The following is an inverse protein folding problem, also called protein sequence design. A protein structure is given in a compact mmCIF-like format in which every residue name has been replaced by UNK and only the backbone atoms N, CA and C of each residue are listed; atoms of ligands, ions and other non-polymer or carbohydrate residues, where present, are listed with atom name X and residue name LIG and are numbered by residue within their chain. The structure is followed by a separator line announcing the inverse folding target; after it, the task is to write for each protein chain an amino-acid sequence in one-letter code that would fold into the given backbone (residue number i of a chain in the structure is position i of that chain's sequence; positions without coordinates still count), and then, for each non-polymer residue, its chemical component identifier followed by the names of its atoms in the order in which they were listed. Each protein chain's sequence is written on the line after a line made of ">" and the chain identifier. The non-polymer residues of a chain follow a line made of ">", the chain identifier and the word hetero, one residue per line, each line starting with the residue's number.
data_IF_762918149597
#
_entry.id   IF_762918149597
#
_cell.length_a   1.000
_cell.length_b   1.000
_cell.length_c   1.000
_cell.angle_alpha   90.00
_cell.angle_beta   90.00
_cell.angle_gamma   90.00
#
_symmetry.space_group_name_H-M   'P 1'
#
loop_
_entity.id
_entity.type
_entity.pdbx_description
1 polymer ?
#
# COMPACT_ATOMS: atom_id res chain seq x y z
N UNK A 1 -62.53 48.21 10.63
CA UNK A 1 -62.01 47.05 10.67
C UNK A 1 -60.64 46.17 9.92
N UNK A 2 -60.64 46.99 8.72
CA UNK A 2 -59.49 46.81 7.68
C UNK A 2 -57.60 46.66 8.24
N UNK A 3 -58.07 47.35 9.47
CA UNK A 3 -56.70 47.08 9.79
C UNK A 3 -55.91 46.45 10.29
N UNK A 4 -57.06 45.21 10.70
CA UNK A 4 -56.64 44.21 11.45
C UNK A 4 -55.97 42.72 10.65
N UNK A 5 -56.97 42.85 9.03
CA UNK A 5 -55.82 42.24 7.93
C UNK A 5 -54.61 42.71 7.50
N UNK A 6 -53.81 43.94 7.70
CA UNK A 6 -52.74 44.78 7.45
C UNK A 6 -51.44 44.02 8.72
N UNK A 7 -51.83 44.05 10.02
CA UNK A 7 -51.18 43.34 11.16
C UNK A 7 -50.87 41.79 11.08
N UNK A 8 -51.69 41.06 10.76
CA UNK A 8 -51.86 39.90 10.68
C UNK A 8 -50.62 39.28 9.10
N UNK A 9 -50.75 39.97 8.36
CA UNK A 9 -50.17 39.80 6.76
C UNK A 9 -48.43 40.16 7.38
N UNK A 10 -48.34 41.21 8.24
CA UNK A 10 -46.65 41.73 8.33
C UNK A 10 -46.50 40.89 9.57
N UNK A 11 -47.46 40.20 10.12
CA UNK A 11 -46.83 39.13 11.23
C UNK A 11 -45.86 38.04 10.30
N UNK A 12 -46.90 37.68 9.58
CA UNK A 12 -46.80 36.26 8.55
C UNK A 12 -45.74 36.69 7.68
N UNK A 13 -45.42 37.76 6.94
CA UNK A 13 -44.04 37.78 6.57
C UNK A 13 -42.93 37.99 7.43
N UNK A 14 -42.72 38.63 8.76
CA UNK A 14 -41.75 38.73 9.66
C UNK A 14 -41.70 36.87 10.10
N UNK A 15 -43.11 36.61 10.21
CA UNK A 15 -42.46 34.77 10.89
C UNK A 15 -41.44 34.58 9.68
N UNK A 16 -42.12 34.24 8.50
CA UNK A 16 -41.40 33.35 7.26
C UNK A 16 -39.89 33.98 7.22
N UNK A 17 -39.87 35.06 7.56
CA UNK A 17 -38.50 35.64 7.63
C UNK A 17 -37.55 35.59 8.77
N UNK A 18 -37.87 35.33 9.96
CA UNK A 18 -37.33 34.67 10.94
C UNK A 18 -37.02 33.36 10.69
N UNK A 19 -38.10 32.34 10.16
CA UNK A 19 -37.89 30.96 9.53
C UNK A 19 -36.40 31.24 9.00
N UNK A 20 -36.57 31.53 7.84
CA UNK A 20 -35.66 31.56 6.72
C UNK A 20 -34.23 32.51 7.39
N UNK A 21 -34.36 33.02 8.86
CA UNK A 21 -32.81 33.07 9.26
C UNK A 21 -31.98 32.04 10.28
N UNK A 22 -33.48 31.74 10.93
CA UNK A 22 -33.10 30.30 11.19
C UNK A 22 -32.80 29.09 11.17
N UNK A 23 -33.22 28.53 9.28
CA UNK A 23 -32.88 27.75 8.82
C UNK A 23 -31.50 28.03 8.65
N UNK A 24 -30.41 26.25 9.22
CA UNK A 24 -28.97 26.72 8.87
C UNK A 24 -28.43 27.40 7.42
N UNK A 25 -27.48 28.29 8.21
CA UNK A 25 -26.75 28.74 7.00
C UNK A 25 -26.60 27.42 5.82
N UNK A 26 -26.81 28.16 4.58
CA UNK A 26 -27.27 27.18 3.61
C UNK A 26 -25.84 25.96 3.42
N UNK A 27 -26.11 24.62 3.58
CA UNK A 27 -25.23 23.82 3.74
C UNK A 27 -24.28 24.01 2.80
N UNK A 28 -22.43 24.00 3.46
CA UNK A 28 -21.47 24.72 2.41
C UNK A 28 -21.76 24.08 1.25
N UNK A 29 -21.74 25.15 0.15
CA UNK A 29 -21.89 23.91 -0.92
C UNK A 29 -20.69 23.24 -1.35
N UNK A 30 -20.76 22.25 -1.41
CA UNK A 30 -19.47 21.75 -2.21
C UNK A 30 -18.23 22.58 -2.74
N UNK A 31 -17.46 22.76 -2.45
CA UNK A 31 -16.29 23.56 -3.29
C UNK A 31 -16.10 22.78 -4.56
N UNK A 32 -16.46 23.07 -5.85
CA UNK A 32 -15.87 22.60 -7.01
C UNK A 32 -14.75 22.52 -6.96
N UNK A 33 -14.01 21.07 -6.59
CA UNK A 33 -12.82 20.74 -6.79
C UNK A 33 -12.52 20.44 -7.77
N UNK A 34 -11.80 21.33 -8.96
CA UNK A 34 -11.59 20.59 -10.35
C UNK A 34 -10.72 19.78 -10.43
N UNK A 35 -11.53 19.14 -10.67
CA UNK A 35 -10.64 17.48 -11.22
C UNK A 35 -9.84 17.62 -12.35
N UNK A 36 -8.63 17.78 -11.67
CA UNK A 36 -7.23 17.76 -13.16
C UNK A 36 -7.86 16.23 -13.80
N UNK A 37 -7.02 16.33 -15.04
CA UNK A 37 -7.21 14.71 -15.71
C UNK A 37 -6.05 14.11 -15.42
N UNK A 38 -6.71 12.88 -14.78
CA UNK A 38 -5.36 11.91 -14.12
C UNK A 38 -4.08 12.17 -14.76
N UNK A 39 -2.87 12.57 -14.48
CA UNK A 39 -1.43 12.11 -15.35
C UNK A 39 -2.01 10.54 -15.75
N UNK A 40 -1.89 10.63 -16.92
CA UNK A 40 -1.82 8.72 -17.45
C UNK A 40 -0.49 8.27 -17.04
N UNK A 41 -0.69 7.26 -15.93
CA UNK A 41 0.53 6.72 -15.78
C UNK A 41 0.60 5.42 -16.56
N UNK A 42 1.68 4.98 -16.96
CA UNK A 42 1.96 3.97 -17.94
C UNK A 42 3.09 3.00 -17.42
N UNK A 43 2.92 2.18 -16.86
CA UNK A 43 2.13 1.12 -16.54
C UNK A 43 1.24 1.81 -15.53
N UNK A 44 -0.42 1.69 -14.87
CA UNK A 44 -1.31 1.69 -14.52
C UNK A 44 -0.61 1.43 -13.35
N UNK A 45 -0.49 2.01 -12.17
CA UNK A 45 -0.20 1.56 -10.55
C UNK A 45 -1.05 1.03 -9.96
N UNK A 46 -0.94 -0.63 -9.36
CA UNK A 46 -1.60 -1.54 -8.80
C UNK A 46 -2.49 -0.92 -7.40
N UNK A 47 -2.02 -0.25 -6.64
CA UNK A 47 -1.90 0.52 -5.91
C UNK A 47 -1.78 1.91 -5.68
N UNK A 48 -2.78 3.09 -4.77
CA UNK A 48 -2.03 4.42 -4.40
C UNK A 48 -1.93 4.20 -3.39
N UNK A 49 -1.03 5.22 -2.47
CA UNK A 49 -1.44 5.67 -1.33
C UNK A 49 -1.13 6.66 -1.31
N UNK A 50 -1.93 8.12 -0.67
CA UNK A 50 -2.18 9.45 -0.17
C UNK A 50 -2.11 9.14 1.17
N UNK A 51 -1.17 10.58 1.08
CA UNK A 51 -1.02 10.35 2.33
C UNK A 51 -0.83 12.29 2.90
N UNK A 52 -0.38 12.83 4.09
CA UNK A 52 -0.70 14.06 4.24
C UNK A 52 0.25 14.06 5.53
N UNK A 53 1.59 14.85 5.08
CA UNK A 53 2.67 14.73 6.34
C UNK A 53 3.05 16.52 6.30
N UNK A 54 2.98 17.00 6.95
CA UNK A 54 3.44 18.40 7.31
C UNK A 54 2.09 19.12 6.15
N UNK A 55 3.18 20.08 5.43
CA UNK A 55 2.64 21.12 4.29
C UNK A 55 2.88 20.19 3.20
N UNK A 56 2.73 18.57 3.09
CA UNK A 56 3.18 18.15 1.61
C UNK A 56 1.99 17.02 1.66
N UNK A 57 1.19 16.86 0.35
CA UNK A 57 0.76 15.95 -0.07
C UNK A 57 1.62 14.94 -0.67
N UNK A 58 1.28 12.86 -0.01
CA UNK A 58 2.57 12.54 -0.80
C UNK A 58 1.51 11.78 -1.88
N UNK A 59 2.12 10.93 -2.82
CA UNK A 59 1.51 10.16 -3.76
C UNK A 59 2.33 8.54 -3.78
N UNK A 60 2.41 7.94 -3.01
CA UNK A 60 3.30 6.65 -3.79
C UNK A 60 1.84 5.94 -4.54
N UNK A 61 3.12 5.19 -5.46
CA UNK A 61 2.45 4.36 -6.62
C UNK A 61 3.38 3.02 -6.52
N UNK A 62 2.81 2.03 -6.41
CA UNK A 62 3.03 0.74 -6.20
C UNK A 62 2.49 -0.26 -7.29
N UNK A 63 3.72 -0.84 -7.93
CA UNK A 63 3.68 -1.65 -8.80
C UNK A 63 3.69 -3.16 -8.47
N UNK A 64 2.83 -4.07 -8.30
CA UNK A 64 3.27 -5.28 -7.15
C UNK A 64 4.22 -6.23 -8.14
N UNK A 65 4.01 -6.44 -9.59
CA UNK A 65 4.96 -7.28 -10.60
C UNK A 65 5.28 -6.44 -11.66
N UNK A 66 6.29 -5.95 -11.83
CA UNK A 66 6.71 -5.39 -13.28
C UNK A 66 7.31 -6.25 -13.79
N UNK A 67 7.27 -6.71 -14.87
CA UNK A 67 7.94 -7.81 -15.86
C UNK A 67 9.19 -6.78 -16.29
N UNK A 68 10.28 -7.00 -15.91
CA UNK A 68 11.43 -6.07 -16.45
C UNK A 68 11.72 -6.17 -17.92
N UNK A 69 10.81 -7.41 -18.41
CA UNK A 69 10.98 -7.28 -19.90
C UNK A 69 9.73 -7.08 -20.85
N UNK A 70 9.35 -6.15 -21.33
CA UNK A 70 8.40 -5.46 -22.03
C UNK A 70 7.98 -6.67 -23.12
N UNK A 71 7.55 -8.02 -22.20
CA UNK A 71 6.60 -8.90 -23.33
C UNK A 71 5.46 -9.00 -23.17
N UNK A 72 4.41 -7.98 -24.10
CA UNK A 72 3.75 -8.17 -24.35
C UNK A 72 2.19 -8.98 -23.22
N UNK A 73 1.46 -8.79 -22.38
CA UNK A 73 0.90 -8.79 -21.64
C UNK A 73 -0.38 -9.76 -21.98
N UNK A 74 -0.48 -11.00 -21.90
CA UNK A 74 -2.12 -11.60 -21.94
C UNK A 74 -2.45 -11.37 -20.75
N UNK A 75 -4.01 -10.81 -21.62
CA UNK A 75 -4.95 -10.56 -20.46
C UNK A 75 -5.57 -11.33 -19.82
N UNK A 76 -5.60 -11.79 -18.61
CA UNK A 76 -6.10 -13.20 -17.82
C UNK A 76 -5.82 -12.85 -16.62
N UNK A 77 -7.05 -13.21 -16.13
CA UNK A 77 -6.90 -13.20 -13.92
C UNK A 77 -6.34 -14.63 -13.86
N UNK A 78 -5.07 -14.89 -13.82
CA UNK A 78 -5.01 -16.20 -13.09
C UNK A 78 -3.46 -15.48 -12.51
N UNK A 79 -3.60 -15.31 -11.36
CA UNK A 79 -3.08 -15.98 -9.79
C UNK A 79 -1.71 -16.41 -10.18
N UNK A 80 -0.78 -16.07 -9.44
CA UNK A 80 0.49 -16.17 -9.11
C UNK A 80 -0.05 -17.12 -7.50
N UNK A 81 -0.46 -18.39 -8.29
CA UNK A 81 -0.23 -19.28 -7.85
C UNK A 81 1.04 -19.69 -7.75
N UNK A 82 2.10 -20.26 -6.61
CA UNK A 82 3.01 -20.80 -6.76
C UNK A 82 2.67 -22.28 -6.99
N UNK A 83 2.41 -22.91 -8.29
CA UNK A 83 2.09 -24.02 -9.43
C UNK A 83 3.29 -23.70 -10.36
N UNK A 84 4.60 -24.53 -10.43
CA UNK A 84 5.44 -24.24 -11.58
C UNK A 84 4.81 -24.05 -12.70
N UNK A 85 4.79 -23.25 -13.46
CA UNK A 85 4.57 -22.58 -14.98
C UNK A 85 5.90 -22.26 -15.27
N UNK A 86 6.94 -23.61 -15.95
CA UNK A 86 7.91 -22.61 -16.31
C UNK A 86 8.12 -22.44 -17.57
N UNK A 87 8.07 -20.53 -17.82
CA UNK A 87 8.56 -20.07 -18.95
C UNK A 87 9.64 -20.28 -19.95
N UNK A 88 9.62 -21.24 -20.00
CA UNK A 88 10.76 -22.25 -21.14
C UNK A 88 11.21 -20.87 -22.45
N UNK A 89 12.31 -20.05 -22.12
CA UNK A 89 13.13 -19.22 -23.17
C UNK A 89 13.99 -20.50 -23.19
N UNK A 90 13.52 -20.79 -24.84
CA UNK A 90 14.53 -21.80 -25.82
C UNK A 90 15.16 -21.04 -26.46
N UNK A 91 16.38 -20.17 -25.81
CA UNK A 91 17.22 -19.95 -26.73
C UNK A 91 18.04 -20.97 -27.77
N UNK A 92 17.82 -20.90 -28.87
CA UNK A 92 18.76 -22.00 -30.06
C UNK A 92 19.74 -21.19 -30.75
N UNK A 93 20.89 -21.57 -29.94
CA UNK A 93 22.08 -21.02 -30.39
C UNK A 93 22.92 -22.47 -31.55
N UNK A 94 22.33 -22.30 -32.52
CA UNK A 94 23.48 -23.04 -33.52
C UNK A 94 24.97 -22.77 -33.91
N UNK A 95 25.48 -23.05 -33.54
CA UNK A 95 26.87 -23.10 -33.42
C UNK A 95 27.55 -24.50 -34.36
N UNK A 96 27.52 -23.75 -36.05
CA UNK A 96 27.70 -24.81 -36.56
C UNK A 96 29.08 -25.30 -36.45
N UNK A 97 28.72 -26.95 -35.99
CA UNK A 97 30.29 -28.10 -36.30
C UNK A 97 30.29 -28.96 -35.23
N UNK A 98 29.83 -29.87 -36.01
CA UNK A 98 29.67 -31.49 -35.10
C UNK A 98 28.65 -31.49 -33.39
N UNK A 99 26.93 -31.69 -33.84
CA UNK A 99 26.35 -32.93 -33.41
C UNK A 99 27.03 -33.24 -32.23
N UNK A 100 26.13 -32.70 -30.97
CA UNK A 100 25.60 -32.98 -29.42
C UNK A 100 24.62 -31.23 -29.67
N UNK A 101 23.19 -31.78 -29.43
CA UNK A 101 22.78 -30.38 -28.72
C UNK A 101 22.58 -30.68 -27.34
N UNK A 102 23.70 -30.00 -26.99
CA UNK A 102 23.30 -29.54 -25.26
C UNK A 102 22.46 -28.49 -25.17
N UNK A 103 20.87 -28.94 -24.27
CA UNK A 103 19.94 -28.00 -23.90
C UNK A 103 20.60 -27.53 -23.23
N UNK A 104 21.43 -26.20 -23.28
CA UNK A 104 21.58 -25.62 -21.62
C UNK A 104 20.67 -24.28 -21.38
N UNK A 105 19.50 -24.79 -20.89
CA UNK A 105 18.39 -24.39 -20.16
C UNK A 105 19.13 -23.27 -19.51
N UNK A 106 19.20 -21.89 -19.78
CA UNK A 106 19.09 -20.82 -18.80
C UNK A 106 18.13 -20.58 -18.46
N UNK A 107 17.50 -21.00 -16.94
CA UNK A 107 16.14 -20.43 -16.28
C UNK A 107 17.07 -19.13 -16.28
N UNK A 108 16.80 -18.00 -17.04
CA UNK A 108 17.09 -16.34 -16.46
C UNK A 108 15.53 -16.73 -15.46
N UNK A 109 15.90 -16.52 -14.19
CA UNK A 109 14.84 -16.18 -13.33
C UNK A 109 14.03 -14.62 -14.44
N UNK A 110 12.89 -14.49 -15.06
CA UNK A 110 12.12 -13.67 -14.70
C UNK A 110 11.99 -12.82 -13.33
N UNK A 111 13.11 -12.09 -12.68
CA UNK A 111 12.84 -11.74 -11.58
C UNK A 111 11.87 -10.50 -12.00
N UNK A 112 10.18 -11.23 -11.21
CA UNK A 112 9.46 -9.96 -10.98
C UNK A 112 9.54 -8.99 -9.83
N UNK A 113 10.02 -7.99 -10.18
CA UNK A 113 10.33 -6.63 -9.45
C UNK A 113 9.00 -6.02 -8.45
N UNK A 114 8.93 -5.10 -7.36
CA UNK A 114 8.16 -4.69 -7.01
C UNK A 114 8.70 -3.47 -7.14
N UNK A 115 8.05 -2.19 -7.89
CA UNK A 115 7.80 -1.10 -8.01
C UNK A 115 7.17 -0.30 -6.90
N UNK A 116 8.06 0.84 -6.19
CA UNK A 116 7.69 1.76 -5.64
C UNK A 116 7.98 3.05 -5.79
N UNK A 117 7.20 3.86 -6.08
CA UNK A 117 7.63 5.71 -6.56
C UNK A 117 6.82 6.55 -5.40
N UNK A 118 7.75 7.39 -5.00
CA UNK A 118 6.73 8.40 -4.21
C UNK A 118 7.09 9.59 -4.95
N UNK A 119 5.84 10.83 -5.28
CA UNK A 119 5.49 11.76 -5.30
C UNK A 119 5.18 13.14 -4.37
N UNK A 120 5.81 14.06 -4.00
CA UNK A 120 5.26 15.08 -3.28
C UNK A 120 4.75 16.28 -4.14
N UNK A 121 3.98 16.58 -3.14
CA UNK A 121 3.64 18.11 -3.84
C UNK A 121 2.47 19.26 -2.05
N UNK A 122 3.46 20.65 -2.69
CA UNK A 122 2.81 21.16 -1.39
C UNK A 122 1.71 21.81 -1.14
N UNK A 123 0.73 21.42 -0.32
CA UNK A 123 -0.58 21.56 0.06
C UNK A 123 -1.10 23.07 -0.90
N UNK A 124 -0.14 23.95 -0.18
CA UNK A 124 -0.79 25.27 -0.79
C UNK A 124 -1.24 25.45 -2.28
N UNK A 125 -0.15 24.63 -2.85
CA UNK A 125 -0.09 24.75 -4.43
C UNK A 125 -1.52 24.03 -4.96
N UNK A 126 -2.40 23.58 -3.43
CA UNK A 126 -3.49 22.58 -4.37
C UNK A 126 -4.59 23.89 -4.61
N UNK A 127 -5.02 24.70 -3.81
CA UNK A 127 -5.48 25.86 -3.67
C UNK A 127 -5.57 26.74 -4.42
N UNK A 128 -4.60 26.84 -5.72
CA UNK A 128 -4.13 27.40 -6.94
C UNK A 128 -4.94 26.67 -7.97
N UNK A 129 -4.98 27.76 -9.18
CA UNK A 129 -4.78 27.54 -10.73
C UNK A 129 -3.30 27.30 -11.47
N UNK A 130 -2.82 26.46 -10.54
CA UNK A 130 -1.50 26.12 -10.45
C UNK A 130 -1.47 25.71 -12.56
N UNK A 131 -0.80 26.27 -12.91
CA UNK A 131 -0.65 25.42 -14.34
C UNK A 131 0.36 24.21 -14.88
N UNK A 132 1.37 24.16 -13.67
CA UNK A 132 2.04 23.18 -13.87
C UNK A 132 1.73 21.96 -12.84
N UNK A 133 2.36 20.49 -12.86
CA UNK A 133 1.62 19.15 -12.28
C UNK A 133 2.22 19.60 -10.39
N UNK A 134 3.45 20.34 -10.92
CA UNK A 134 3.51 20.87 -9.38
C UNK A 134 3.78 19.11 -7.80
N UNK A 135 4.53 18.35 -8.79
CA UNK A 135 4.93 16.66 -8.47
C UNK A 135 6.40 16.89 -8.75
N UNK A 136 6.93 16.56 -7.12
CA UNK A 136 8.28 16.38 -7.27
C UNK A 136 8.63 14.69 -6.77
N UNK A 137 9.30 13.70 -7.56
CA UNK A 137 9.36 12.77 -7.63
C UNK A 137 10.23 12.51 -6.48
N UNK A 138 10.18 12.16 -4.62
CA UNK A 138 10.92 12.06 -3.47
C UNK A 138 11.81 10.49 -3.80
N UNK A 139 11.29 9.27 -4.46
CA UNK A 139 11.87 8.61 -4.58
C UNK A 139 11.25 7.33 -5.83
N UNK A 140 12.49 6.73 -6.29
CA UNK A 140 12.11 5.72 -6.47
C UNK A 140 12.80 4.18 -6.24
N UNK A 141 12.11 3.25 -5.93
CA UNK A 141 12.76 1.85 -5.33
C UNK A 141 12.32 0.63 -6.08
N UNK A 142 12.73 -0.09 -6.47
CA UNK A 142 13.10 -1.19 -7.14
C UNK A 142 13.17 -2.22 -5.70
N UNK A 143 12.41 -3.29 -5.38
CA UNK A 143 12.58 -3.84 -4.89
C UNK A 143 13.12 -5.67 -5.42
N UNK A 144 13.68 -6.35 -4.86
CA UNK A 144 14.57 -7.63 -4.92
C UNK A 144 13.63 -8.97 -4.82
N UNK A 145 12.01 -8.35 -5.01
CA UNK A 145 10.78 -9.45 -5.89
C UNK A 145 9.16 -8.86 -5.65
N UNK A 146 8.54 -9.95 -5.77
CA UNK A 146 7.48 -8.80 -6.12
C UNK A 146 6.04 -8.42 -4.58
N UNK A 147 5.95 -7.45 -4.74
CA UNK A 147 5.08 -7.11 -3.61
C UNK A 147 3.61 -8.13 -3.46
N UNK A 148 3.72 -8.71 -2.11
CA UNK A 148 2.30 -9.26 -1.44
C UNK A 148 1.36 -8.22 -1.49
N UNK A 149 1.77 -7.32 -0.33
CA UNK A 149 0.84 -6.05 0.33
C UNK A 149 1.82 -4.84 1.02
N UNK A 150 0.92 -3.74 1.17
CA UNK A 150 1.22 -2.62 1.69
C UNK A 150 0.20 -2.38 2.59
N UNK A 151 0.42 -1.71 3.90
CA UNK A 151 -0.13 -1.41 5.11
C UNK A 151 0.22 0.40 5.45
N UNK A 152 -0.63 0.60 5.92
CA UNK A 152 -0.90 2.07 6.12
C UNK A 152 -1.36 2.20 7.76
N UNK A 153 -0.12 3.07 8.25
CA UNK A 153 0.32 2.93 9.28
C UNK A 153 -0.83 4.40 9.66
N UNK A 154 -1.93 4.44 10.45
CA UNK A 154 -2.45 5.38 10.43
C UNK A 154 -2.53 6.35 11.76
N UNK A 155 -1.69 5.83 12.60
CA UNK A 155 -1.35 6.55 13.48
C UNK A 155 0.22 7.66 13.41
N UNK A 156 -0.25 9.22 13.85
CA UNK A 156 0.67 10.03 13.15
C UNK A 156 1.54 10.40 14.29
N UNK A 157 1.89 9.40 15.97
CA UNK A 157 2.50 9.40 16.83
C UNK A 157 4.19 8.70 15.82
N UNK A 158 4.13 8.12 15.21
CA UNK A 158 5.07 7.03 14.52
C UNK A 158 5.84 8.06 13.72
N UNK A 159 6.75 7.42 13.37
CA UNK A 159 8.06 8.30 12.11
C UNK A 159 7.42 7.24 11.09
N UNK A 160 6.84 5.96 10.77
CA UNK A 160 6.50 5.26 9.77
C UNK A 160 5.39 5.89 8.51
N UNK A 161 5.36 5.99 7.59
CA UNK A 161 3.88 5.92 6.89
C UNK A 161 3.43 5.04 6.26
N UNK A 162 4.50 4.04 5.51
CA UNK A 162 3.86 2.66 5.73
C UNK A 162 4.78 1.72 5.44
N UNK A 163 4.30 0.36 5.73
CA UNK A 163 4.79 -1.27 5.23
C UNK A 163 4.76 -1.78 4.09
N UNK A 164 5.90 -2.65 3.91
CA UNK A 164 5.56 -3.01 2.15
C UNK A 164 6.28 -4.48 2.33
N UNK A 165 5.10 -5.56 2.44
CA UNK A 165 5.58 -6.89 2.17
C UNK A 165 6.11 -7.03 0.85
N UNK A 166 6.73 -7.96 0.69
CA UNK A 166 7.62 -8.29 -0.85
C UNK A 166 8.54 -9.94 -0.36
N UNK A 167 8.86 -10.54 -1.12
CA UNK A 167 9.32 -12.03 -0.97
C UNK A 167 10.14 -12.40 -2.20
N UNK A 168 11.26 -12.64 -1.94
CA UNK A 168 12.29 -13.08 -2.48
C UNK A 168 12.71 -14.14 -2.20
N UNK A 169 13.47 -15.09 -2.97
CA UNK A 169 13.48 -16.43 -3.49
C UNK A 169 15.59 -16.64 -3.81
N UNK A 170 15.90 -16.74 -2.93
CA UNK A 170 17.10 -16.79 -2.64
C UNK A 170 17.55 -18.76 -2.17
N UNK A 171 18.18 -19.52 -3.00
CA UNK A 171 19.00 -20.54 -2.88
C UNK A 171 18.14 -21.55 -2.83
N UNK A 172 16.48 -21.63 -3.59
CA UNK A 172 15.60 -22.53 -3.16
C UNK A 172 14.60 -22.47 -2.03
N UNK A 173 15.56 -20.95 -0.70
CA UNK A 173 14.96 -20.71 0.21
C UNK A 173 13.56 -19.54 0.05
N UNK A 174 12.60 -19.58 0.59
CA UNK A 174 11.22 -18.34 0.36
C UNK A 174 11.75 -17.44 1.49
N UNK A 175 12.12 -16.00 1.43
CA UNK A 175 12.62 -15.24 2.56
C UNK A 175 10.99 -13.67 2.21
N UNK A 176 11.00 -13.76 3.76
CA UNK A 176 9.61 -12.82 3.40
C UNK A 176 10.30 -11.27 4.46
N UNK A 177 10.04 -10.04 3.85
CA UNK A 177 10.72 -9.10 3.45
C UNK A 177 9.62 -8.03 3.56
N UNK A 178 10.07 -7.31 5.12
CA UNK A 178 9.06 -5.94 5.06
C UNK A 178 9.79 -4.50 5.33
N UNK A 179 9.43 -3.94 4.30
CA UNK A 179 10.55 -2.69 4.35
C UNK A 179 9.32 -1.66 4.63
N UNK A 180 9.84 -0.81 5.85
CA UNK A 180 9.26 0.01 6.44
C UNK A 180 9.74 1.33 5.84
N UNK A 181 9.01 2.50 4.78
CA UNK A 181 9.23 3.50 4.65
C UNK A 181 8.75 4.79 6.19
N UNK A 182 9.90 5.62 6.30
CA UNK A 182 9.80 6.74 7.17
C UNK A 182 10.41 7.76 6.35
N UNK A 183 9.87 9.32 7.09
CA UNK A 183 10.75 10.29 6.62
C UNK A 183 11.93 10.49 8.07
N UNK A 184 13.17 10.69 7.38
CA UNK A 184 13.91 10.96 8.36
C UNK A 184 14.73 12.25 7.42
N UNK A 185 15.16 13.27 7.94
CA UNK A 185 15.82 14.67 6.93
C UNK A 185 15.41 15.43 5.91
N UNK A 186 13.94 15.42 6.00
CA UNK A 186 12.94 15.67 4.45
C UNK A 186 13.42 14.96 3.75
N UNK A 187 13.55 13.59 3.46
CA UNK A 187 13.79 12.57 2.83
C UNK A 187 13.27 11.00 3.09
N UNK A 188 12.75 10.45 2.14
CA UNK A 188 12.21 9.11 2.40
C UNK A 188 13.18 8.07 2.28
N UNK A 189 12.87 7.72 3.35
CA UNK A 189 14.19 6.26 4.09
C UNK A 189 13.21 4.97 4.17
N UNK A 190 13.98 4.03 4.34
CA UNK A 190 13.59 2.60 4.68
C UNK A 190 14.47 2.20 5.45
N UNK A 191 13.89 0.92 6.00
CA UNK A 191 14.56 -0.60 6.83
C UNK A 191 13.96 -1.38 6.04
N UNK A 192 14.70 -2.74 6.25
CA UNK A 192 14.02 -3.59 5.72
C UNK A 192 14.17 -4.46 6.99
N UNK A 193 13.33 -5.29 7.21
CA UNK A 193 12.82 -6.43 7.98
C UNK A 193 12.33 -7.82 7.88
N UNK A 194 13.48 -8.47 8.42
CA UNK A 194 13.10 -10.09 8.14
C UNK A 194 12.19 -10.58 8.11
N UNK A 195 11.04 -11.21 8.54
CA UNK A 195 10.35 -11.76 8.80
C UNK A 195 10.83 -12.91 9.55
N UNK A 196 9.88 -14.06 10.38
CA UNK A 196 10.68 -15.37 10.06
C UNK A 196 9.70 -16.43 9.70
N UNK A 197 10.68 -17.90 9.48
CA UNK A 197 10.01 -18.74 8.97
C UNK A 197 10.31 -18.94 7.23
N UNK A 198 9.91 -19.96 6.75
CA UNK A 198 9.85 -20.26 5.42
C UNK A 198 8.50 -20.70 4.87
N UNK A 199 7.46 -19.99 5.77
CA UNK A 199 5.85 -20.19 5.35
C UNK A 199 5.80 -19.55 5.15
N UNK A 200 4.94 -19.13 3.77
CA UNK A 200 4.54 -17.86 3.15
C UNK A 200 3.03 -16.93 4.02
N UNK A 201 3.81 -15.91 4.13
CA UNK A 201 2.78 -14.81 4.88
C UNK A 201 1.82 -14.04 3.55
N UNK A 202 0.71 -14.50 4.11
CA UNK A 202 -0.78 -14.06 3.28
C UNK A 202 -0.83 -12.85 3.68
N UNK A 203 -0.81 -12.39 4.64
CA UNK A 203 -1.58 -10.93 5.22
C UNK A 203 -0.41 -10.56 6.10
N UNK A 204 -0.55 -8.90 6.42
CA UNK A 204 0.24 -8.38 7.28
C UNK A 204 0.06 -6.93 7.38
N UNK A 205 0.00 -6.20 8.74
CA UNK A 205 -0.55 -4.89 9.17
C UNK A 205 0.75 -4.01 10.02
N UNK A 206 1.03 -2.93 9.64
CA UNK A 206 1.94 -2.06 10.19
C UNK A 206 1.44 -1.21 11.54
N UNK A 207 1.99 -1.95 12.55
CA UNK A 207 1.31 -1.10 13.85
C UNK A 207 2.37 -0.02 13.97
N UNK A 208 1.80 0.38 15.65
CA UNK A 208 2.61 1.54 15.89
C UNK A 208 4.03 0.82 16.34
N UNK A 209 4.06 -0.02 17.04
CA UNK A 209 5.40 -0.25 17.52
C UNK A 209 5.36 -2.57 17.10
N UNK A 210 4.72 -2.53 16.07
CA UNK A 210 4.47 -3.87 16.21
C UNK A 210 4.57 -4.40 14.79
N UNK A 211 4.76 -5.36 14.16
CA UNK A 211 4.37 -5.91 13.11
C UNK A 211 3.18 -7.02 13.15
N UNK A 212 2.03 -7.11 12.63
CA UNK A 212 1.29 -8.00 12.87
C UNK A 212 0.92 -8.73 11.70
N UNK A 213 1.12 -10.20 11.33
CA UNK A 213 1.23 -11.27 10.39
C UNK A 213 0.42 -12.28 10.52
N UNK A 214 0.05 -13.10 9.01
CA UNK A 214 -0.82 -14.86 9.34
C UNK A 214 0.69 -15.08 8.33
N UNK A 215 0.73 -16.53 8.44
CA UNK A 215 1.27 -17.53 8.18
C UNK A 215 0.34 -18.50 7.13
N UNK A 216 0.87 -19.04 5.98
CA UNK A 216 -0.07 -20.13 5.76
C UNK A 216 0.75 -21.51 4.99
N UNK A 217 0.48 -22.30 5.58
CA UNK A 217 -0.65 -23.08 6.87
C UNK A 217 -0.18 -22.20 8.35
N UNK A 218 -1.29 -21.75 9.16
CA UNK A 218 -0.85 -21.36 10.67
C UNK A 218 -1.58 -21.28 11.24
N UNK A 219 -2.64 -22.94 11.33
CA UNK A 219 -4.15 -22.90 11.98
C UNK A 219 -4.96 -21.59 12.61
N UNK A 220 -4.90 -20.79 11.65
CA UNK A 220 -5.28 -18.82 12.12
C UNK A 220 -4.72 -18.16 12.91
N UNK A 221 -3.51 -18.46 13.53
CA UNK A 221 -2.68 -17.94 14.41
C UNK A 221 -2.26 -16.64 13.41
N UNK A 222 -2.51 -15.28 14.18
CA UNK A 222 -1.64 -14.22 14.07
C UNK A 222 -0.21 -13.70 15.25
N UNK A 223 0.20 -13.31 14.10
CA UNK A 223 2.06 -13.15 14.71
C UNK A 223 2.41 -12.22 15.38
N UNK A 224 2.58 -11.58 16.29
CA UNK A 224 3.21 -10.39 16.20
C UNK A 224 5.10 -10.22 16.20
N UNK A 225 5.54 -9.53 15.26
CA UNK A 225 7.02 -9.19 15.51
C UNK A 225 7.16 -7.78 16.13
N UNK A 226 7.66 -7.73 17.47
CA UNK A 226 7.84 -6.33 18.07
C UNK A 226 8.98 -5.86 17.53
N UNK A 227 8.55 -4.19 16.68
CA UNK A 227 9.86 -3.52 16.38
C UNK A 227 10.63 -2.84 17.25
N UNK A 228 12.20 -2.81 17.18
CA UNK A 228 13.02 -1.53 18.04
C UNK A 228 12.77 -0.77 18.39
N UNK A 229 12.97 -0.11 18.92
CA UNK A 229 12.71 1.18 19.75
C UNK A 229 13.59 1.96 18.30
N UNK A 230 13.38 3.67 18.29
CA UNK A 230 14.55 4.36 17.62
C UNK A 230 14.75 3.84 16.11
N UNK A 231 13.59 2.52 15.66
CA UNK A 231 14.01 2.00 13.87
C UNK A 231 14.43 3.38 13.06
N UNK A 232 14.08 4.71 13.68
CA UNK A 232 14.24 5.82 12.68
C UNK A 232 16.00 6.23 12.31
N UNK A 233 16.69 5.90 13.44
CA UNK A 233 18.06 6.27 13.17
C UNK A 233 18.72 5.74 12.25
N UNK A 234 19.72 6.59 12.25
CA UNK A 234 20.85 5.51 11.07
C UNK A 234 21.29 4.09 11.45
N UNK A 235 21.98 3.18 11.26
CA UNK A 235 21.85 3.45 9.83
C UNK A 235 20.64 3.22 8.92
N UNK A 236 20.81 3.91 8.03
CA UNK A 236 19.46 3.73 7.35
C UNK A 236 19.53 2.50 5.65
N UNK A 237 18.60 1.94 5.07
CA UNK A 237 18.37 1.27 4.25
C UNK A 237 19.38 -0.29 4.50
N UNK A 238 19.61 -0.22 5.66
CA UNK A 238 19.82 -1.56 6.62
C UNK A 238 18.93 -2.53 6.88
N UNK A 239 19.28 -4.14 6.35
CA UNK A 239 18.41 -4.95 6.81
C UNK A 239 18.43 -5.55 7.94
N UNK A 240 17.57 -5.54 8.92
CA UNK A 240 17.37 -5.97 10.31
C UNK A 240 16.75 -7.19 10.26
N UNK A 241 17.47 -8.50 10.90
CA UNK A 241 16.96 -9.37 10.81
C UNK A 241 16.31 -9.64 12.51
N UNK A 242 15.19 -10.26 12.69
CA UNK A 242 14.37 -9.94 13.72
C UNK A 242 13.79 -11.51 13.85
N UNK A 243 14.59 -12.44 12.87
CA UNK A 243 14.10 -13.96 13.12
C UNK A 243 13.32 -14.58 14.57
N UNK A 244 14.56 -14.40 15.74
CA UNK A 244 14.00 -14.74 17.17
C UNK A 244 13.05 -13.55 17.81
N UNK A 245 12.68 -12.89 17.47
CA UNK A 245 11.66 -11.84 18.33
C UNK A 245 10.38 -12.12 17.87
N UNK A 246 9.66 -13.03 17.14
CA UNK A 246 8.09 -13.05 17.06
C UNK A 246 7.31 -14.10 17.97
N UNK A 247 6.76 -13.35 18.41
CA UNK A 247 5.60 -14.25 19.19
C UNK A 247 4.58 -14.72 18.33
N UNK A 248 3.80 -16.02 18.94
CA UNK A 248 2.82 -16.36 18.55
C UNK A 248 1.96 -16.27 19.47
N UNK A 249 0.36 -15.16 18.63
CA UNK A 249 -1.29 -15.55 19.69
C UNK A 249 -1.52 -16.96 19.84
N UNK A 250 -2.33 -16.69 20.58
CA UNK A 250 -3.27 -17.52 20.74
C UNK A 250 -3.91 -18.04 19.48
N UNK A 251 -4.59 -19.49 19.29
CA UNK A 251 -5.24 -19.93 18.41
C UNK A 251 -6.91 -19.81 18.66
N UNK A 252 -7.58 -19.22 17.46
CA UNK A 252 -8.91 -18.82 17.75
C UNK A 252 -9.45 -20.20 18.05
N UNK A 253 -10.15 -19.84 19.70
CA UNK A 253 -10.56 -21.34 20.03
C UNK A 253 -12.30 -20.97 19.58
N UNK A 254 -12.96 -20.08 18.93
CA UNK A 254 -13.93 -20.23 18.70
C UNK A 254 -14.67 -20.33 17.08
N UNK A 255 -15.85 -21.34 17.30
CA UNK A 255 -16.19 -21.24 15.96
C UNK A 255 -16.07 -20.24 15.41
N UNK A 256 -15.37 -20.22 14.09
CA UNK A 256 -15.82 -18.92 13.37
C UNK A 256 -16.67 -19.23 11.80
N UNK A 257 -17.33 -18.19 11.77
CA UNK A 257 -18.47 -18.51 10.98
C UNK A 257 -17.58 -18.94 9.75
N UNK A 258 -18.54 -19.67 8.69
CA UNK A 258 -18.15 -20.29 7.35
C UNK A 258 -17.47 -18.91 6.50
N UNK A 259 -16.25 -19.29 6.01
CA UNK A 259 -15.60 -18.31 5.02
C UNK A 259 -14.69 -16.87 5.75
N UNK A 260 -14.49 -17.05 7.43
CA UNK A 260 -13.95 -15.92 7.52
C UNK A 260 -12.59 -15.81 7.18
N UNK A 261 -12.09 -16.57 5.90
CA UNK A 261 -10.34 -16.62 5.28
C UNK A 261 -10.87 -15.75 4.61
N UNK A 262 -11.73 -15.06 3.66
CA UNK A 262 -12.06 -14.30 3.02
C UNK A 262 -12.39 -12.76 3.56
N UNK A 263 -11.90 -12.83 4.77
CA UNK A 263 -12.29 -11.49 5.22
C UNK A 263 -10.59 -11.10 6.82
N UNK A 264 -9.72 -11.72 5.84
CA UNK A 264 -8.74 -11.94 6.82
C UNK A 264 -7.98 -10.77 7.17
N UNK A 265 -7.94 -9.85 5.60
CA UNK A 265 -6.98 -8.56 5.74
C UNK A 265 -7.85 -7.48 6.93
N UNK A 266 -9.32 -7.65 6.80
CA UNK A 266 -9.77 -6.87 7.85
C UNK A 266 -9.57 -7.51 9.34
N UNK A 267 -9.72 -8.86 9.35
CA UNK A 267 -9.39 -9.21 11.04
C UNK A 267 -8.43 -8.63 11.51
N UNK A 268 -7.18 -9.26 10.83
CA UNK A 268 -5.57 -8.36 11.11
C UNK A 268 -5.99 -6.92 11.53
N UNK A 269 -6.63 -6.05 10.76
CA UNK A 269 -6.89 -4.62 10.86
C UNK A 269 -7.83 -4.07 12.31
N UNK A 270 -8.78 -5.35 13.31
CA UNK A 270 -9.06 -5.19 14.12
C UNK A 270 -8.33 -5.74 15.23
N UNK A 271 -7.78 -6.80 15.52
CA UNK A 271 -7.00 -6.96 16.19
C UNK A 271 -5.68 -6.28 16.25
N UNK A 272 -5.51 -5.38 15.32
CA UNK A 272 -4.52 -4.58 15.66
C UNK A 272 -4.87 -3.17 16.48
N UNK A 273 -6.06 -2.90 16.71
CA UNK A 273 -6.51 -1.57 17.40
C UNK A 273 -7.02 -2.34 18.74
N UNK A 274 -7.01 -3.23 19.18
CA UNK A 274 -7.02 -3.37 21.00
C UNK A 274 -5.60 -3.70 21.37
#
# INVERSE_FOLDING_TARGET
>A
MHWRAGIMLMVGIGFMYAISLLSEPPFPRPLLVHKSAPAKIDPEPTEMLLSIVGDYLYQTFAWYEIDQQQTKRGIGPLKTGAVGNRVNWVILCTDNIDTSLYYIIYYLPCMTAGVLQQRRRPLHTLVGNATNDGWDTMFHQELSGPISSISRLSDPSTPFQFGVLYHTLTDEHAFHDVRLFYIADNQMTYKDIRLPGSTWISAFSLESNAILYKREPDQYRLRALRLPDHLEQAPHAVQIDLSESSTSGAPFSEHQPRRTETHAAILTQIYAKE
#
